data_IF_007020972159
#
_entry.id   IF_007020972159
#
_cell.length_a   1.000
_cell.length_b   1.000
_cell.length_c   1.000
_cell.angle_alpha   90.00
_cell.angle_beta   90.00
_cell.angle_gamma   90.00
#
_symmetry.space_group_name_H-M   'P 1'
#
loop_
_entity.id
_entity.type
_entity.pdbx_description
1 polymer ?
#
# COMPACT_ATOMS: atom_id res chain seq x y z
N UNK A 1 25.74 -11.71 -5.77
CA UNK A 1 24.38 -11.28 -6.68
C UNK A 1 23.07 -11.18 -5.80
N UNK A 2 22.01 -10.27 -6.30
CA UNK A 2 21.19 -9.95 -5.30
C UNK A 2 20.13 -10.82 -5.88
N UNK A 3 20.24 -12.42 -5.30
CA UNK A 3 19.08 -13.27 -5.21
C UNK A 3 17.90 -12.79 -4.89
N UNK A 4 17.21 -12.75 -5.40
CA UNK A 4 15.59 -12.86 -4.37
C UNK A 4 15.05 -13.94 -4.23
N UNK A 5 14.78 -13.58 -2.70
CA UNK A 5 14.72 -14.88 -1.79
C UNK A 5 13.33 -14.73 -1.69
N UNK A 6 12.66 -15.96 -2.12
CA UNK A 6 11.26 -16.73 -2.14
C UNK A 6 11.25 -18.26 -0.59
N UNK A 7 10.09 -17.53 -0.09
CA UNK A 7 9.55 -18.15 1.14
C UNK A 7 8.29 -18.82 0.73
N UNK A 8 7.47 -19.25 2.08
CA UNK A 8 6.58 -19.92 2.48
C UNK A 8 6.26 -19.64 3.94
N UNK A 9 5.14 -18.83 4.43
CA UNK A 9 4.60 -18.47 5.87
C UNK A 9 4.69 -19.82 6.37
N UNK A 10 4.55 -21.10 5.41
CA UNK A 10 4.29 -22.18 6.29
C UNK A 10 5.83 -23.05 6.32
N UNK A 11 6.53 -22.79 5.75
CA UNK A 11 8.14 -23.51 4.87
C UNK A 11 9.13 -23.15 6.18
N UNK A 12 10.37 -23.87 6.40
CA UNK A 12 11.31 -23.63 6.94
C UNK A 12 12.06 -21.81 5.97
N UNK A 13 11.81 -22.21 4.95
CA UNK A 13 12.49 -21.11 3.58
C UNK A 13 12.12 -19.54 4.55
N UNK A 14 10.87 -19.10 5.31
CA UNK A 14 10.52 -18.02 5.68
C UNK A 14 11.77 -17.41 6.88
N UNK A 15 12.44 -18.74 7.23
CA UNK A 15 13.71 -18.16 8.50
C UNK A 15 14.79 -17.11 7.08
N UNK A 16 14.68 -17.68 6.08
CA UNK A 16 15.89 -16.86 5.18
C UNK A 16 15.37 -15.98 4.79
N UNK A 17 13.99 -15.84 4.54
CA UNK A 17 13.15 -14.57 3.94
C UNK A 17 13.82 -13.63 5.43
N UNK A 18 13.17 -14.06 6.47
CA UNK A 18 13.40 -12.70 7.77
C UNK A 18 14.96 -12.62 7.95
N UNK A 19 16.03 -13.47 7.93
CA UNK A 19 17.13 -13.28 7.65
C UNK A 19 17.76 -11.74 7.03
N UNK A 20 17.43 -12.18 5.92
CA UNK A 20 17.92 -11.23 4.13
C UNK A 20 16.63 -10.05 4.54
N UNK A 21 15.86 -9.65 4.95
CA UNK A 21 14.78 -8.79 5.44
C UNK A 21 15.49 -7.97 6.54
N UNK A 22 16.14 -8.69 7.37
CA UNK A 22 16.60 -7.79 8.65
C UNK A 22 18.27 -7.37 8.19
N UNK A 23 19.05 -7.99 7.39
CA UNK A 23 19.99 -7.18 7.00
C UNK A 23 19.82 -6.11 6.58
N UNK A 24 18.79 -5.97 5.51
CA UNK A 24 18.46 -4.45 4.61
C UNK A 24 17.82 -3.82 5.69
N UNK A 25 16.81 -4.46 6.75
CA UNK A 25 16.36 -3.11 7.08
C UNK A 25 16.16 -3.55 8.85
N UNK A 26 17.73 -2.96 9.53
CA UNK A 26 18.11 -3.50 10.70
C UNK A 26 17.06 -3.09 11.65
N UNK A 27 16.58 -2.14 11.28
CA UNK A 27 15.31 -1.86 12.86
C UNK A 27 13.85 -2.45 12.61
N UNK A 28 13.76 -3.19 11.73
CA UNK A 28 12.48 -3.48 11.61
C UNK A 28 12.66 -5.49 11.83
N UNK A 29 11.90 -6.22 12.36
CA UNK A 29 11.83 -7.98 12.37
C UNK A 29 10.96 -7.84 12.07
N UNK A 30 10.77 -8.51 10.70
CA UNK A 30 9.83 -9.88 9.83
C UNK A 30 9.28 -11.36 10.67
N UNK A 31 8.64 -11.56 11.26
CA UNK A 31 7.92 -12.54 12.05
C UNK A 31 6.38 -12.93 11.46
N UNK A 32 5.93 -14.42 11.62
CA UNK A 32 4.69 -14.82 11.71
C UNK A 32 3.97 -15.38 12.87
N UNK A 33 2.71 -15.43 12.96
CA UNK A 33 2.00 -16.03 14.08
C UNK A 33 0.74 -16.45 14.01
N UNK A 34 0.00 -16.85 14.68
CA UNK A 34 -1.34 -17.51 14.66
C UNK A 34 -2.04 -17.26 15.72
N UNK A 35 -3.25 -16.83 15.73
CA UNK A 35 -4.28 -16.85 16.90
C UNK A 35 -5.31 -17.57 16.46
N UNK A 36 -5.14 -18.49 17.60
CA UNK A 36 -6.28 -19.38 17.60
C UNK A 36 -7.35 -19.14 19.32
N UNK A 37 -8.43 -18.62 19.46
CA UNK A 37 -9.38 -18.48 19.86
C UNK A 37 -9.46 -17.07 20.18
N UNK A 38 -9.32 -16.69 21.62
CA UNK A 38 -9.49 -15.41 21.90
C UNK A 38 -7.91 -15.00 23.02
N UNK A 39 -7.39 -14.17 22.82
CA UNK A 39 -6.17 -13.31 22.97
C UNK A 39 -6.01 -11.79 22.86
N UNK A 40 -5.10 -11.74 23.38
CA UNK A 40 -4.06 -10.35 22.96
C UNK A 40 -2.54 -10.25 22.31
N UNK A 41 -2.58 -9.85 21.15
CA UNK A 41 -1.49 -9.02 20.49
C UNK A 41 -0.73 -7.30 21.05
N UNK A 42 0.60 -8.02 22.08
CA UNK A 42 1.40 -6.82 22.64
C UNK A 42 2.59 -7.00 21.76
N UNK A 43 3.51 -5.75 21.89
CA UNK A 43 4.45 -5.55 21.39
C UNK A 43 5.29 -3.97 22.57
N UNK A 44 6.27 -4.11 22.44
CA UNK A 44 7.41 -2.83 22.96
C UNK A 44 6.93 -1.62 22.35
N UNK A 45 7.05 -1.81 20.81
CA UNK A 45 7.38 -0.74 20.24
C UNK A 45 6.13 -0.36 19.11
N UNK A 46 6.37 -0.43 17.82
CA UNK A 46 5.36 -0.67 16.92
C UNK A 46 5.00 -1.96 16.31
N UNK A 47 3.81 -2.69 15.94
CA UNK A 47 4.04 -3.71 15.15
C UNK A 47 3.02 -3.97 14.43
N UNK A 48 3.17 -3.71 12.91
CA UNK A 48 1.98 -3.69 12.11
C UNK A 48 1.98 -5.37 11.73
N UNK A 49 1.15 -6.24 11.43
CA UNK A 49 0.83 -7.29 11.26
C UNK A 49 -0.63 -7.39 9.89
N UNK A 50 -0.34 -8.12 8.81
CA UNK A 50 -1.40 -8.61 7.87
C UNK A 50 -1.88 -9.78 8.29
N UNK A 51 -2.90 -10.37 7.98
CA UNK A 51 -3.88 -11.52 7.89
C UNK A 51 -3.15 -11.72 7.17
N UNK A 52 -3.07 -13.66 6.65
CA UNK A 52 -2.16 -14.40 5.43
C UNK A 52 -4.02 -14.92 4.79
N UNK A 53 -4.55 -15.49 5.84
CA UNK A 53 -5.48 -16.49 6.04
C UNK A 53 -6.42 -16.66 7.10
N UNK A 54 -7.68 -16.93 6.87
CA UNK A 54 -8.34 -17.36 8.16
C UNK A 54 -9.07 -15.96 8.42
N UNK A 55 -10.33 -16.09 9.57
CA UNK A 55 -10.81 -14.87 9.75
C UNK A 55 -10.94 -14.77 11.02
N UNK A 56 -11.39 -13.60 11.90
CA UNK A 56 -11.43 -13.29 13.08
C UNK A 56 -12.22 -11.77 13.33
N UNK A 57 -11.61 -11.64 14.71
CA UNK A 57 -12.55 -9.97 14.99
C UNK A 57 -11.33 -9.75 15.75
N UNK A 58 -10.93 -8.34 15.65
CA UNK A 58 -10.38 -7.15 16.23
C UNK A 58 -10.93 -6.87 17.47
N UNK A 59 -10.87 -6.37 18.49
CA UNK A 59 -11.55 -5.16 19.35
C UNK A 59 -11.26 -3.61 19.19
N UNK A 60 -12.13 -3.27 18.91
CA UNK A 60 -11.84 -2.02 18.88
C UNK A 60 -12.74 -0.98 19.99
N UNK A 61 -11.80 -0.29 20.84
CA UNK A 61 -12.88 0.32 22.20
C UNK A 61 -13.09 1.80 21.52
N UNK A 62 -14.36 1.98 22.08
CA UNK A 62 -14.53 3.49 21.97
C UNK A 62 -13.78 4.88 21.79
N UNK A 63 -14.02 5.76 21.46
CA UNK A 63 -12.97 6.55 20.98
C UNK A 63 -11.80 6.43 20.22
N UNK A 64 -11.75 5.43 19.33
CA UNK A 64 -10.88 5.29 18.39
C UNK A 64 -11.16 5.40 17.19
N UNK A 65 -10.27 6.65 16.33
CA UNK A 65 -11.00 6.68 15.13
C UNK A 65 -10.28 5.65 14.06
N UNK A 66 -10.82 5.94 12.59
CA UNK A 66 -10.60 5.09 12.08
C UNK A 66 -10.91 5.97 10.41
N UNK A 67 -9.72 6.40 9.10
CA UNK A 67 -9.65 6.66 7.92
C UNK A 67 -10.97 5.67 7.29
N UNK A 68 -11.04 5.03 7.57
CA UNK A 68 -12.05 3.79 6.68
C UNK A 68 -13.65 4.49 6.28
N UNK A 69 -14.02 3.69 5.41
CA UNK A 69 -15.22 3.67 5.02
C UNK A 69 -15.63 4.51 3.68
N UNK A 70 -14.51 4.90 3.02
CA UNK A 70 -14.75 5.38 1.88
C UNK A 70 -14.63 4.25 0.61
N UNK A 71 -14.61 2.93 0.81
CA UNK A 71 -15.08 2.00 0.55
C UNK A 71 -16.56 1.45 0.53
N UNK A 72 -16.52 0.27 1.53
CA UNK A 72 -17.96 0.56 2.14
C UNK A 72 -17.82 0.43 3.20
N UNK A 73 -18.80 1.21 3.35
CA UNK A 73 -19.78 2.37 4.15
C UNK A 73 -19.10 1.40 5.87
N UNK A 74 -19.55 2.17 6.85
CA UNK A 74 -18.68 1.71 8.03
C UNK A 74 -20.45 1.51 8.80
N UNK A 75 -20.35 0.47 9.57
CA UNK A 75 -21.37 0.79 10.44
C UNK A 75 -21.75 2.09 11.74
N UNK A 76 -23.13 2.49 11.82
CA UNK A 76 -23.55 3.59 12.70
C UNK A 76 -23.21 3.72 13.68
N UNK A 77 -21.97 3.08 14.22
CA UNK A 77 -21.29 3.09 15.38
C UNK A 77 -20.36 3.58 15.43
N UNK A 78 -20.09 3.96 14.02
CA UNK A 78 -18.59 4.66 13.66
C UNK A 78 -19.30 6.27 13.29
N UNK A 79 -18.98 7.38 13.91
CA UNK A 79 -19.47 8.76 13.46
C UNK A 79 -18.38 9.47 12.70
N UNK A 80 -18.38 10.23 11.29
CA UNK A 80 -17.56 11.12 10.60
C UNK A 80 -17.20 11.84 11.77
N UNK A 81 -15.68 12.66 11.61
CA UNK A 81 -16.05 14.26 12.10
C UNK A 81 -16.12 14.52 11.01
N UNK A 82 -16.61 15.79 11.72
CA UNK A 82 -17.17 17.21 10.88
C UNK A 82 -16.11 17.70 9.86
N UNK A 83 -16.21 17.46 8.60
CA UNK A 83 -15.43 18.64 8.36
C UNK A 83 -14.63 20.02 8.58
N UNK A 84 -13.51 20.27 8.42
CA UNK A 84 -13.25 21.79 8.52
C UNK A 84 -13.59 22.71 7.74
N UNK A 85 -14.16 23.97 8.22
CA UNK A 85 -15.10 25.04 6.75
C UNK A 85 -14.12 25.41 6.21
N UNK A 86 -12.26 25.42 6.34
CA UNK A 86 -11.91 25.93 5.27
C UNK A 86 -11.54 25.21 4.62
N UNK A 87 -11.51 23.53 4.69
CA UNK A 87 -11.12 22.35 4.16
C UNK A 87 -12.51 22.14 3.04
N UNK A 88 -13.69 22.17 3.88
CA UNK A 88 -14.85 22.75 3.27
C UNK A 88 -14.95 23.53 1.45
N UNK A 89 -14.20 24.65 2.19
CA UNK A 89 -13.98 25.67 1.15
C UNK A 89 -13.52 25.03 0.27
N UNK A 90 -12.22 24.62 0.17
CA UNK A 90 -10.97 24.61 -0.69
C UNK A 90 -11.49 23.31 -1.19
N UNK A 91 -12.10 22.63 -0.99
CA UNK A 91 -12.77 21.14 -1.46
C UNK A 91 -13.88 21.82 -3.00
N UNK A 92 -14.50 22.31 -2.32
CA UNK A 92 -15.80 23.61 -3.65
C UNK A 92 -15.01 24.38 -4.52
N UNK A 93 -13.99 24.87 -4.49
CA UNK A 93 -12.51 25.36 -5.02
C UNK A 93 -11.90 24.20 -5.80
N UNK A 94 -11.44 23.41 -5.33
CA UNK A 94 -11.61 22.37 -6.26
C UNK A 94 -12.25 21.45 -7.65
N UNK A 95 -13.31 21.65 -6.88
CA UNK A 95 -14.50 20.82 -7.65
C UNK A 95 -14.71 21.97 -8.60
N UNK A 96 -15.00 23.20 -8.33
CA UNK A 96 -15.36 24.33 -9.05
C UNK A 96 -14.69 24.41 -10.55
N UNK A 97 -13.25 24.36 -9.97
CA UNK A 97 -11.99 24.91 -10.91
C UNK A 97 -11.13 23.14 -11.23
N UNK A 98 -11.65 21.89 -11.55
CA UNK A 98 -11.33 20.82 -11.79
C UNK A 98 -10.69 20.66 -13.70
N UNK A 99 -11.47 21.60 -14.31
CA UNK A 99 -10.30 21.57 -15.39
C UNK A 99 -9.54 22.42 -16.02
N UNK A 100 -8.87 23.35 -14.40
CA UNK A 100 -7.74 24.18 -14.74
C UNK A 100 -6.74 23.50 -14.37
N UNK A 101 -6.92 22.18 -13.86
CA UNK A 101 -5.63 21.12 -13.60
C UNK A 101 -5.40 20.27 -14.96
N UNK A 102 -3.92 20.39 -15.50
CA UNK A 102 -3.30 19.55 -16.27
C UNK A 102 -4.19 18.32 -15.92
N UNK A 103 -4.17 17.45 -17.28
CA UNK A 103 -4.33 16.27 -17.17
C UNK A 103 -4.67 15.07 -17.26
N UNK A 104 -3.56 14.73 -16.43
CA UNK A 104 -2.96 13.97 -15.87
C UNK A 104 -3.22 13.92 -13.80
N UNK A 105 -3.60 15.68 -13.26
CA UNK A 105 -4.00 15.51 -12.25
C UNK A 105 -5.48 15.64 -12.14
N UNK A 106 -6.38 15.94 -13.39
CA UNK A 106 -7.72 15.86 -12.93
C UNK A 106 -8.37 14.55 -12.21
N UNK A 107 -8.17 13.51 -13.02
CA UNK A 107 -8.44 12.25 -11.91
C UNK A 107 -8.34 12.01 -10.45
N UNK A 108 -7.02 12.10 -10.18
CA UNK A 108 -6.88 12.45 -8.50
C UNK A 108 -6.96 13.46 -7.77
N UNK A 109 -7.14 14.70 -8.18
CA UNK A 109 -7.94 16.25 -7.80
C UNK A 109 -9.54 15.68 -7.87
N UNK A 110 -9.92 14.72 -8.48
CA UNK A 110 -11.72 14.44 -8.59
C UNK A 110 -11.60 13.58 -7.04
N UNK A 111 -10.78 12.53 -7.57
CA UNK A 111 -11.14 11.97 -6.23
C UNK A 111 -10.99 11.80 -5.14
N UNK A 112 -9.56 12.97 -4.53
CA UNK A 112 -10.22 14.29 -3.13
C UNK A 112 -10.98 14.95 -3.25
N UNK A 113 -11.61 15.46 -3.94
CA UNK A 113 -13.00 16.23 -3.88
C UNK A 113 -14.04 14.75 -3.75
N UNK A 114 -14.46 13.98 -4.18
CA UNK A 114 -15.56 13.09 -3.70
C UNK A 114 -15.20 12.91 -3.23
N UNK A 115 -14.44 12.39 -1.57
CA UNK A 115 -14.78 12.11 -0.79
C UNK A 115 -15.72 12.63 0.59
N UNK A 116 -16.02 14.20 -0.10
CA UNK A 116 -16.64 14.93 0.30
C UNK A 116 -18.46 14.01 0.55
N UNK A 117 -18.65 13.84 1.68
CA UNK A 117 -19.69 13.27 1.81
C UNK A 117 -21.03 14.36 3.19
N UNK A 118 -21.73 15.39 2.25
CA UNK A 118 -22.61 16.41 2.92
C UNK A 118 -21.03 17.31 3.54
N UNK A 119 -21.55 17.58 5.23
CA UNK A 119 -20.56 18.12 5.63
C UNK A 119 -19.55 17.55 6.29
N UNK A 120 -18.60 16.30 5.58
CA UNK A 120 -18.27 15.47 6.62
C UNK A 120 -17.14 15.23 4.73
N UNK A 121 -15.69 14.54 5.17
CA UNK A 121 -15.06 14.16 4.76
C UNK A 121 -14.50 12.71 5.08
N UNK A 122 -14.56 11.78 4.44
CA UNK A 122 -14.34 10.82 4.68
C UNK A 122 -13.18 9.97 3.89
N UNK A 123 -12.10 8.82 4.89
CA UNK A 123 -11.53 8.17 4.45
C UNK A 123 -10.19 8.60 4.23
N UNK A 124 -8.85 8.31 3.92
CA UNK A 124 -7.61 8.70 3.55
C UNK A 124 -7.31 9.48 2.17
N UNK A 125 -6.59 10.76 1.90
CA UNK A 125 -6.38 10.44 0.64
C UNK A 125 -4.82 10.35 0.05
N UNK A 126 -3.45 9.97 0.93
CA UNK A 126 -2.58 9.97 0.68
C UNK A 126 -1.95 9.19 -0.36
N UNK A 127 -2.68 8.31 -1.08
CA UNK A 127 -2.96 7.62 -2.29
C UNK A 127 -3.07 8.39 -3.20
N UNK A 128 -4.18 9.50 -3.49
CA UNK A 128 -3.79 10.28 -3.93
C UNK A 128 -3.16 11.35 -4.59
N UNK A 129 -2.63 12.23 -3.03
CA UNK A 129 -1.51 13.05 -2.75
C UNK A 129 -0.13 12.27 -3.75
N UNK A 130 0.06 10.52 -3.87
CA UNK A 130 1.07 10.12 -4.21
C UNK A 130 0.78 10.02 -5.61
N UNK A 131 -0.03 10.18 -6.08
CA UNK A 131 -0.61 10.30 -8.11
C UNK A 131 -0.76 11.25 -8.04
N UNK A 132 -0.45 12.78 -7.53
CA UNK A 132 -0.03 13.83 -8.26
C UNK A 132 1.30 14.14 -8.08
N UNK A 133 2.07 13.80 -7.00
CA UNK A 133 3.91 13.58 -6.86
C UNK A 133 4.27 12.98 -8.17
N UNK A 134 3.92 11.70 -8.39
CA UNK A 134 3.99 10.79 -9.64
C UNK A 134 3.62 11.10 -10.87
N UNK A 135 2.82 12.23 -11.02
CA UNK A 135 2.76 12.74 -12.63
C UNK A 135 3.42 12.85 -13.20
N UNK A 136 4.91 13.38 -12.90
CA UNK A 136 5.89 14.19 -14.17
C UNK A 136 5.15 15.32 -13.58
N UNK A 137 4.08 15.71 -14.07
CA UNK A 137 3.95 17.52 -13.89
C UNK A 137 4.70 18.48 -12.56
N UNK A 138 4.85 19.35 -13.70
CA UNK A 138 6.00 20.32 -12.07
C UNK A 138 4.76 21.37 -11.46
N UNK A 139 4.81 20.88 -10.11
CA UNK A 139 4.01 21.45 -9.26
C UNK A 139 3.83 23.02 -9.61
N UNK A 140 4.43 24.31 -9.68
CA UNK A 140 3.90 25.01 -10.91
C UNK A 140 3.04 24.69 -11.64
N UNK A 141 2.84 24.02 -12.36
CA UNK A 141 2.21 23.61 -13.52
C UNK A 141 1.04 22.83 -13.33
N UNK A 142 0.85 22.08 -12.05
CA UNK A 142 -0.61 21.49 -11.76
C UNK A 142 -1.41 22.06 -12.56
N UNK A 143 -1.77 23.53 -12.16
CA UNK A 143 -3.18 23.93 -12.69
C UNK A 143 -2.59 25.46 -13.18
N UNK A 144 -3.64 25.92 -13.64
CA UNK A 144 -3.57 27.36 -14.26
C UNK A 144 -4.08 28.38 -13.08
N UNK A 145 -5.04 28.20 -12.44
CA UNK A 145 -5.95 28.42 -11.16
C UNK A 145 -4.71 28.90 -10.07
N UNK A 146 -4.78 30.11 -9.77
CA UNK A 146 -3.73 30.24 -8.37
C UNK A 146 -4.64 29.86 -7.13
N UNK A 147 -6.11 30.04 -7.28
CA UNK A 147 -7.10 29.63 -6.47
C UNK A 147 -7.25 28.43 -6.62
N UNK A 148 -6.90 27.43 -7.22
CA UNK A 148 -6.92 25.70 -7.06
C UNK A 148 -6.01 25.88 -6.65
N UNK A 149 -4.81 25.97 -7.08
CA UNK A 149 -3.57 25.92 -6.37
C UNK A 149 -3.53 25.99 -4.71
N UNK A 150 -3.81 26.83 -4.43
CA UNK A 150 -4.46 27.45 -2.46
C UNK A 150 -5.21 26.87 -1.70
N UNK A 151 -6.32 26.13 -3.06
CA UNK A 151 -6.99 25.28 -1.71
C UNK A 151 -6.56 23.99 -1.96
N UNK A 152 -5.38 23.51 -2.99
CA UNK A 152 -4.79 22.13 -2.99
C UNK A 152 -4.07 22.39 -1.69
N UNK A 153 -3.68 23.08 -1.52
CA UNK A 153 -2.14 23.61 -0.34
C UNK A 153 -2.45 23.03 0.55
N UNK A 154 -4.44 23.75 1.42
CA UNK A 154 -5.12 23.68 1.89
C UNK A 154 -5.08 22.15 2.37
N UNK A 155 -5.95 21.12 1.64
CA UNK A 155 -6.11 19.99 1.71
C UNK A 155 -4.44 19.15 1.55
N UNK A 156 -3.70 19.31 1.62
CA UNK A 156 -2.25 18.97 1.06
C UNK A 156 -1.84 19.21 3.03
N UNK A 157 -2.22 19.94 3.37
CA UNK A 157 -1.92 20.81 4.62
C UNK A 157 -2.33 20.25 5.92
N UNK A 158 -3.75 19.31 5.23
CA UNK A 158 -4.72 19.05 6.74
C UNK A 158 -4.83 17.61 6.27
N UNK A 159 -4.40 16.98 5.22
CA UNK A 159 -5.22 15.50 4.77
C UNK A 159 -4.87 14.69 6.01
N UNK A 160 -4.19 14.60 6.67
CA UNK A 160 -4.00 13.75 8.10
C UNK A 160 -5.09 13.96 9.29
N UNK A 161 -5.32 14.53 9.23
CA UNK A 161 -6.16 15.41 10.38
C UNK A 161 -7.92 15.74 9.95
N UNK A 162 -8.14 15.19 8.98
CA UNK A 162 -9.29 14.65 8.43
C UNK A 162 -9.62 13.51 7.62
N UNK A 163 -10.75 13.03 7.39
CA UNK A 163 -11.37 12.01 6.57
C UNK A 163 -11.29 10.74 8.27
N UNK A 164 -11.39 11.14 9.26
CA UNK A 164 -11.84 10.41 10.35
C UNK A 164 -13.26 10.11 10.92
N UNK A 165 -13.37 8.86 11.38
CA UNK A 165 -14.64 8.35 12.05
C UNK A 165 -14.59 8.03 13.49
N UNK A 166 -14.85 8.44 14.32
CA UNK A 166 -14.74 8.07 15.84
C UNK A 166 -15.57 7.33 16.35
N UNK A 167 -15.21 5.82 16.45
CA UNK A 167 -16.18 4.76 17.09
C UNK A 167 -17.19 5.01 18.45
N UNK A 168 -18.03 5.16 18.89
CA UNK A 168 -19.15 5.73 19.78
C UNK A 168 -19.21 4.62 20.39
N UNK A 169 -19.27 3.15 20.48
CA UNK A 169 -19.14 2.28 21.60
C UNK A 169 -18.03 1.10 20.73
N UNK A 170 -17.52 0.40 22.09
CA UNK A 170 -16.48 -0.40 21.79
C UNK A 170 -17.07 -1.92 21.15
N UNK A 171 -16.79 -3.09 20.46
CA UNK A 171 -17.07 -3.71 19.91
C UNK A 171 -15.71 -4.66 18.95
N UNK A 172 -16.08 -5.69 18.80
CA UNK A 172 -14.95 -6.72 18.10
C UNK A 172 -15.68 -6.27 16.43
N UNK A 173 -14.79 -5.91 15.73
CA UNK A 173 -14.41 -5.71 14.42
C UNK A 173 -14.29 -7.18 13.51
N UNK A 174 -15.11 -7.62 12.36
CA UNK A 174 -13.99 -8.81 11.27
C UNK A 174 -13.27 -8.08 10.92
N UNK A 175 -12.41 -9.17 11.14
CA UNK A 175 -10.84 -8.86 10.26
C UNK A 175 -10.54 -10.40 9.11
N UNK A 176 -9.92 -10.37 8.08
CA UNK A 176 -9.86 -11.82 7.46
C UNK A 176 -8.60 -11.17 6.43
N UNK A 177 -8.19 -11.88 5.51
CA UNK A 177 -7.20 -12.08 4.96
C UNK A 177 -6.97 -10.88 4.22
N UNK A 178 -5.24 -10.71 4.48
CA UNK A 178 -5.21 -9.14 4.18
C UNK A 178 -5.75 -7.76 4.58
N UNK A 179 -6.37 -7.85 5.39
CA UNK A 179 -6.48 -6.65 6.11
C UNK A 179 -5.21 -6.81 7.49
N UNK A 180 -5.15 -5.24 7.56
CA UNK A 180 -4.60 -4.76 8.50
C UNK A 180 -4.22 -4.38 9.69
N UNK A 181 -3.87 -4.66 10.83
CA UNK A 181 -3.75 -4.30 12.02
C UNK A 181 -2.13 -3.58 12.52
N UNK A 182 -2.49 -2.59 13.87
CA UNK A 182 -1.39 -2.04 13.77
C UNK A 182 -1.57 -2.12 15.79
N UNK A 183 -0.11 -2.56 16.58
CA UNK A 183 -0.22 -2.50 17.50
C UNK A 183 1.09 -1.44 18.15
N UNK A 184 0.63 -0.99 18.67
CA UNK A 184 1.89 0.07 19.59
C UNK A 184 1.64 -0.39 21.58
N UNK A 185 3.04 0.00 22.27
CA UNK A 185 3.07 -0.50 23.77
C UNK A 185 2.09 0.25 24.37
N UNK A 186 1.67 1.02 23.81
CA UNK A 186 -0.18 1.46 24.96
C UNK A 186 -1.02 1.61 24.54
N UNK A 187 -1.06 1.02 23.26
CA UNK A 187 -2.68 0.03 22.55
C UNK A 187 -1.96 -1.26 22.39
N UNK A 188 -2.30 -2.52 23.68
CA UNK A 188 -2.19 -3.77 22.70
C UNK A 188 -3.53 -3.87 22.47
N UNK A 189 -3.54 -5.38 21.70
CA UNK A 189 -4.83 -5.41 20.34
C UNK A 189 -5.34 -6.56 21.29
N UNK A 190 -6.53 -6.58 21.41
CA UNK A 190 -7.34 -8.13 22.18
C UNK A 190 -8.53 -8.86 20.42
N UNK A 191 -7.49 -9.51 20.45
CA UNK A 191 -8.28 -10.43 18.83
C UNK A 191 -9.15 -11.70 18.97
N UNK A 192 -9.71 -12.08 18.35
CA UNK A 192 -10.20 -13.49 18.52
C UNK A 192 -10.39 -14.38 17.07
N UNK A 193 -10.56 -15.84 17.23
CA UNK A 193 -10.77 -16.19 16.22
C UNK A 193 -10.08 -17.44 15.61
N UNK A 194 -9.26 -17.73 14.00
CA UNK A 194 -8.70 -18.67 13.37
C UNK A 194 -7.91 -17.90 12.43
N UNK A 195 -7.04 -17.39 12.38
CA UNK A 195 -6.18 -16.75 11.50
C UNK A 195 -4.63 -16.77 11.48
N UNK A 196 -3.89 -17.02 10.41
CA UNK A 196 -2.68 -17.13 10.54
C UNK A 196 -2.39 -15.41 9.96
N UNK A 197 -1.18 -14.82 10.31
CA UNK A 197 -0.60 -13.64 10.20
C UNK A 197 1.08 -13.17 9.63
N UNK A 198 1.26 -12.34 8.80
CA UNK A 198 3.21 -12.09 8.65
C UNK A 198 2.70 -10.42 9.83
N UNK A 199 4.26 -10.68 10.53
CA UNK A 199 4.06 -9.32 11.20
C UNK A 199 5.55 -8.47 11.24
N UNK A 200 5.83 -7.42 10.89
CA UNK A 200 6.79 -6.50 10.83
C UNK A 200 6.92 -5.27 12.24
N UNK A 201 8.07 -5.63 13.18
CA UNK A 201 8.23 -5.18 14.35
C UNK A 201 9.33 -4.37 13.93
N UNK A 202 9.03 -2.58 14.36
CA UNK A 202 9.63 -1.50 13.76
C UNK A 202 10.11 -1.20 15.50
N UNK A 203 11.64 -1.66 15.64
CA UNK A 203 12.42 -1.18 16.79
C UNK A 203 12.34 0.39 16.99
N UNK A 204 12.36 1.25 16.40
CA UNK A 204 12.86 2.18 16.23
C UNK A 204 11.30 3.30 16.29
N UNK A 205 10.34 2.78 16.20
CA UNK A 205 8.87 3.62 16.71
C UNK A 205 7.88 3.03 17.47
N UNK A 206 7.53 3.82 18.02
CA UNK A 206 6.17 3.51 19.30
C UNK A 206 4.79 4.24 18.87
N UNK A 207 4.69 4.75 17.68
CA UNK A 207 3.57 5.53 17.63
C UNK A 207 3.10 4.99 15.66
N UNK A 208 1.75 5.09 15.53
CA UNK A 208 1.24 4.62 14.09
C UNK A 208 0.84 5.83 13.67
N UNK A 209 0.51 6.06 12.42
CA UNK A 209 0.11 6.72 11.48
C UNK A 209 -1.12 6.12 10.75
N UNK A 210 -1.83 5.24 11.47
CA UNK A 210 -3.06 4.76 11.25
C UNK A 210 -4.02 4.09 11.91
N UNK A 211 -5.12 4.08 11.69
CA UNK A 211 -5.77 3.08 12.49
C UNK A 211 -5.60 1.87 13.02
N UNK A 212 -5.98 1.64 14.19
CA UNK A 212 -5.92 -0.22 14.53
C UNK A 212 -6.11 -1.06 13.70
N UNK A 213 -6.65 -0.81 12.91
CA UNK A 213 -7.00 -1.81 12.06
C UNK A 213 -7.45 -1.08 10.87
N UNK A 214 -7.11 -1.91 9.45
CA UNK A 214 -7.92 -1.27 8.13
C UNK A 214 -8.05 -2.59 7.51
N UNK A 215 -9.41 -2.67 7.41
CA UNK A 215 -9.88 -3.68 6.68
C UNK A 215 -10.31 -3.51 5.17
N UNK A 216 -9.52 -3.95 4.40
CA UNK A 216 -9.37 -3.59 3.22
C UNK A 216 -11.30 -3.58 2.47
N UNK A 217 -12.64 -4.32 2.64
CA UNK A 217 -13.49 -4.14 2.40
C UNK A 217 -13.96 -2.61 2.62
N UNK A 218 -13.43 -1.81 3.73
CA UNK A 218 -14.01 -0.44 3.72
C UNK A 218 -12.91 0.59 3.41
N UNK A 219 -11.91 0.13 2.66
CA UNK A 219 -10.90 1.07 2.18
C UNK A 219 -11.41 1.34 0.36
N UNK A 220 -11.45 2.62 -0.10
CA UNK A 220 -11.30 2.80 -1.18
C UNK A 220 -10.74 2.07 -2.55
N UNK A 221 -11.37 1.42 -3.12
CA UNK A 221 -11.01 0.42 -4.32
C UNK A 221 -10.19 2.02 -5.54
N UNK A 222 -9.27 1.83 -5.40
CA UNK A 222 -8.51 2.70 -6.18
C UNK A 222 -7.84 2.35 -7.74
N UNK A 223 -8.78 2.78 -8.72
CA UNK A 223 -7.81 1.94 -10.14
C UNK A 223 -6.78 2.57 -10.37
N UNK A 224 -5.60 1.40 -10.67
CA UNK A 224 -4.55 2.42 -10.83
C UNK A 224 -2.94 1.44 -10.45
N UNK A 225 -1.75 1.52 -11.21
CA UNK A 225 -1.06 0.91 -10.70
C UNK A 225 -1.10 -0.49 -11.97
N UNK A 226 -0.23 -1.45 -11.55
CA UNK A 226 -0.38 -2.69 -12.39
C UNK A 226 -1.58 -3.80 -12.63
N UNK A 227 -2.99 -3.00 -12.35
CA UNK A 227 -4.43 -3.46 -12.82
C UNK A 227 -5.56 -2.42 -13.02
N UNK A 228 -5.38 -2.39 -14.42
CA UNK A 228 -6.95 -1.69 -14.78
C UNK A 228 -7.75 -2.45 -15.83
N UNK A 229 -7.45 -3.84 -15.52
CA UNK A 229 -8.42 -4.82 -16.21
C UNK A 229 -9.11 -5.10 -15.55
N UNK A 230 -10.14 -6.29 -15.85
CA UNK A 230 -10.89 -6.88 -15.08
C UNK A 230 -10.96 -7.54 -13.83
N UNK A 231 -11.65 -7.26 -12.90
CA UNK A 231 -12.01 -7.17 -11.31
C UNK A 231 -10.36 -6.40 -10.78
N UNK A 232 -10.36 -5.30 -11.01
CA UNK A 232 -9.46 -4.75 -10.27
C UNK A 232 -9.32 -4.34 -9.08
N UNK A 233 -8.43 -4.29 -7.93
CA UNK A 233 -8.46 -4.39 -6.72
C UNK A 233 -7.21 -3.71 -6.36
N UNK A 234 -7.54 -2.45 -5.99
CA UNK A 234 -5.61 -2.07 -5.50
C UNK A 234 -6.63 -1.17 -4.07
N UNK A 235 -6.08 -1.19 -2.79
CA UNK A 235 -6.52 -0.75 -1.58
C UNK A 235 -5.15 -0.51 -0.67
N UNK A 236 -5.23 0.73 -0.42
CA UNK A 236 -3.91 1.21 0.93
C UNK A 236 -4.03 1.08 2.07
N UNK A 237 -4.23 0.12 2.81
CA UNK A 237 -3.99 -0.36 4.09
C UNK A 237 -2.78 0.80 4.98
N UNK A 238 -1.59 0.95 4.03
CA UNK A 238 -0.54 1.41 5.09
C UNK A 238 -0.15 2.46 3.80
N UNK A 239 -0.48 4.23 3.82
CA UNK A 239 -0.21 4.82 2.66
C UNK A 239 1.03 5.52 2.98
N UNK A 240 1.76 5.67 1.86
CA UNK A 240 2.86 5.98 2.18
C UNK A 240 2.95 8.19 2.65
N UNK A 241 3.31 8.03 3.25
CA UNK A 241 3.28 9.99 3.99
C UNK A 241 4.19 10.63 3.99
N UNK A 242 4.49 11.65 3.14
CA UNK A 242 5.52 12.19 2.98
C UNK A 242 6.43 12.81 4.15
N UNK A 243 7.42 12.83 4.84
CA UNK A 243 8.12 13.93 5.81
C UNK A 243 8.54 14.76 5.49
N UNK A 244 8.68 15.99 6.30
CA UNK A 244 9.18 17.59 6.59
C UNK A 244 10.48 17.56 5.70
N UNK A 245 10.80 17.88 4.53
CA UNK A 245 12.45 17.99 4.44
C UNK A 245 12.44 16.78 2.89
N UNK A 246 11.46 15.83 2.67
CA UNK A 246 11.94 15.08 1.43
C UNK A 246 12.70 13.39 2.20
N UNK A 247 12.77 12.82 1.48
CA UNK A 247 13.45 11.48 2.01
C UNK A 247 12.68 10.41 2.18
N UNK A 248 12.81 9.70 3.48
CA UNK A 248 11.98 8.51 3.51
C UNK A 248 10.17 9.08 4.24
N UNK A 249 9.44 7.97 3.93
CA UNK A 249 8.31 8.98 4.82
C UNK A 249 8.18 8.91 6.13
N UNK A 250 6.79 9.17 6.45
CA UNK A 250 6.82 9.00 8.34
C UNK A 250 6.68 7.92 8.83
N UNK A 251 6.01 7.24 7.75
CA UNK A 251 5.37 5.65 8.20
C UNK A 251 6.89 4.78 7.60
N UNK A 252 7.66 3.92 8.54
CA UNK A 252 8.78 2.59 8.23
C UNK A 252 8.19 1.94 7.41
N UNK A 253 6.95 1.39 7.06
CA UNK A 253 6.63 0.64 6.20
C UNK A 253 5.04 1.05 5.61
N UNK A 254 5.14 0.68 4.23
CA UNK A 254 3.94 1.08 3.80
C UNK A 254 3.60 -0.48 3.16
N UNK A 255 1.99 -0.37 2.83
CA UNK A 255 1.34 -1.86 2.14
C UNK A 255 0.59 -1.19 1.34
N UNK A 256 0.20 -1.88 -0.06
CA UNK A 256 -1.20 -2.01 -0.62
C UNK A 256 -1.03 -3.54 -1.05
N UNK A 257 -2.37 -3.77 -1.17
CA UNK A 257 -2.89 -4.54 -1.77
C UNK A 257 -3.60 -4.61 -3.04
N UNK A 258 -3.14 -5.45 -3.94
CA UNK A 258 -3.42 -5.44 -5.39
C UNK A 258 -3.51 -6.80 -6.56
N UNK A 259 -4.44 -6.61 -7.04
CA UNK A 259 -4.99 -7.68 -7.91
C UNK A 259 -4.34 -7.53 -9.22
N UNK A 260 -2.55 -8.20 -9.62
CA UNK A 260 -2.04 -8.02 -10.47
C UNK A 260 -2.32 -8.76 -11.93
N UNK A 261 -2.75 -8.35 -12.79
CA UNK A 261 -2.68 -8.93 -14.60
C UNK A 261 -1.95 -8.40 -14.72
N UNK A 262 -1.31 -9.80 -15.48
CA UNK A 262 0.13 -9.79 -16.34
C UNK A 262 -0.06 -8.48 -17.70
N UNK A 263 -1.13 -8.51 -18.22
CA UNK A 263 -1.77 -7.60 -19.33
C UNK A 263 -1.03 -5.66 -18.69
N UNK A 264 -1.11 -5.73 -17.78
CA UNK A 264 -0.88 -4.33 -17.06
C UNK A 264 -0.25 -4.36 -16.38
N UNK A 265 0.82 -5.49 -15.73
CA UNK A 265 1.67 -5.08 -15.17
C UNK A 265 3.31 -4.79 -15.98
N UNK A 266 3.89 -4.35 -14.83
CA UNK A 266 4.96 -3.23 -15.40
C UNK A 266 6.30 -3.91 -14.87
N UNK A 267 7.60 -4.25 -15.81
CA UNK A 267 8.71 -4.37 -15.35
C UNK A 267 9.22 -2.95 -14.70
N UNK A 268 10.00 -3.10 -13.22
CA UNK A 268 10.22 -2.42 -12.70
C UNK A 268 11.54 -2.64 -11.92
N UNK A 269 12.37 -1.92 -11.41
CA UNK A 269 13.30 -2.22 -10.35
C UNK A 269 13.06 -0.49 -9.02
N UNK A 270 13.22 -0.82 -8.10
CA UNK A 270 14.03 0.08 -7.29
C UNK A 270 15.48 0.25 -6.83
N UNK A 271 15.95 1.57 -6.53
CA UNK A 271 17.17 1.63 -7.18
C UNK A 271 18.12 1.63 -5.82
N UNK A 272 19.56 0.89 -5.60
CA UNK A 272 19.92 0.83 -4.73
C UNK A 272 20.26 2.72 -4.03
N UNK A 273 20.60 3.36 -5.11
CA UNK A 273 20.73 4.98 -4.83
C UNK A 273 19.21 5.43 -5.21
N UNK A 274 18.42 5.52 -4.04
CA UNK A 274 17.34 6.03 -3.70
C UNK A 274 16.85 7.74 -4.48
N UNK A 275 16.27 7.36 -5.59
CA UNK A 275 15.79 9.12 -5.94
C UNK A 275 15.30 10.06 -4.80
N UNK A 276 15.52 11.19 -4.66
CA UNK A 276 15.38 11.99 -3.77
C UNK A 276 15.63 11.51 -2.16
N UNK A 277 16.76 10.60 -1.98
CA UNK A 277 17.76 9.76 -1.17
C UNK A 277 16.82 9.55 0.56
N UNK A 278 17.44 9.11 1.04
CA UNK A 278 17.20 8.38 2.47
C UNK A 278 17.73 7.14 2.15
N UNK A 279 16.97 5.79 2.89
CA UNK A 279 16.65 4.22 2.86
C UNK A 279 16.79 4.14 1.56
N UNK A 280 17.76 2.54 0.71
CA UNK A 280 17.30 2.29 -0.19
C UNK A 280 16.03 1.15 -0.12
N UNK A 281 15.25 1.72 -1.54
CA UNK A 281 13.45 0.65 -0.82
C UNK A 281 13.95 -0.51 -1.41
N UNK A 282 13.41 -1.44 -0.16
CA UNK A 282 13.20 -2.48 -0.47
C UNK A 282 11.42 -2.92 -0.92
N UNK A 283 11.03 -4.00 -1.65
CA UNK A 283 10.02 -4.50 -1.79
C UNK A 283 9.51 -5.74 -1.10
N UNK A 284 8.31 -6.00 -0.77
CA UNK A 284 8.02 -7.42 -0.33
C UNK A 284 6.74 -7.90 -0.70
N UNK A 285 6.17 -9.26 -0.91
CA UNK A 285 5.22 -9.45 -1.38
C UNK A 285 5.01 -10.58 -0.20
N UNK A 286 3.43 -10.48 0.00
CA UNK A 286 3.01 -11.02 0.83
C UNK A 286 1.68 -11.98 -0.15
N UNK A 287 1.89 -12.79 -0.07
CA UNK A 287 0.78 -13.49 -1.61
C UNK A 287 -0.17 -13.80 -1.20
N UNK A 288 -1.74 -13.39 -1.34
CA UNK A 288 -3.10 -13.31 -0.64
C UNK A 288 -3.99 -14.68 -1.90
N UNK A 289 -4.73 -15.41 -1.29
CA UNK A 289 -6.20 -16.08 -1.77
C UNK A 289 -7.14 -15.23 -2.20
N UNK A 290 -6.79 -15.19 -3.92
CA UNK A 290 -7.64 -14.20 -4.47
C UNK A 290 -9.29 -14.59 -4.17
N UNK A 291 -9.78 -15.96 -3.80
CA UNK A 291 -10.78 -16.57 -3.50
C UNK A 291 -11.65 -15.75 -2.06
N UNK A 292 -10.48 -15.25 -1.39
CA UNK A 292 -11.00 -14.42 -0.08
C UNK A 292 -11.93 -13.13 -0.53
N UNK A 293 -11.60 -12.40 -1.76
CA UNK A 293 -12.50 -11.25 -1.73
C UNK A 293 -13.34 -11.30 -3.27
N UNK A 294 -13.42 -13.24 -3.56
CA UNK A 294 -14.50 -13.25 -4.85
C UNK A 294 -13.28 -13.24 -5.92
N UNK A 295 -12.21 -12.63 -6.30
CA UNK A 295 -11.40 -12.50 -7.40
C UNK A 295 -11.39 -13.26 -8.48
N UNK A 296 -11.62 -13.52 -9.93
CA UNK A 296 -11.80 -14.71 -10.39
C UNK A 296 -10.40 -14.50 -11.22
N UNK A 297 -9.98 -15.99 -11.09
CA UNK A 297 -8.26 -15.98 -11.27
C UNK A 297 -8.16 -16.64 -12.89
N UNK A 298 -9.34 -17.08 -13.61
CA UNK A 298 -9.38 -17.51 -14.94
C UNK A 298 -8.52 -18.44 -15.44
N UNK A 299 -8.10 -19.29 -14.05
CA UNK A 299 -7.22 -20.41 -14.34
C UNK A 299 -5.97 -19.82 -14.58
N UNK A 300 -5.45 -18.56 -14.67
CA UNK A 300 -4.14 -17.90 -14.56
C UNK A 300 -3.11 -18.36 -13.16
N UNK A 301 -1.81 -18.99 -13.66
CA UNK A 301 -0.93 -19.20 -12.78
C UNK A 301 0.00 -17.81 -11.92
N UNK A 302 -0.16 -18.23 -10.83
CA UNK A 302 0.21 -16.76 -10.13
C UNK A 302 1.67 -17.00 -10.37
N UNK A 303 2.63 -15.80 -10.61
CA UNK A 303 4.59 -16.34 -10.72
C UNK A 303 4.95 -14.50 -10.96
N UNK A 304 6.09 -14.33 -10.17
CA UNK A 304 6.94 -13.53 -10.09
C UNK A 304 8.15 -13.47 -11.04
N UNK A 305 8.36 -12.47 -12.12
CA UNK A 305 9.54 -12.16 -12.83
C UNK A 305 10.28 -11.63 -11.91
N UNK A 306 11.83 -11.71 -11.99
CA UNK A 306 12.89 -11.30 -11.04
C UNK A 306 14.27 -11.26 -12.74
N UNK A 307 15.10 -10.31 -12.38
CA UNK A 307 15.88 -9.69 -13.27
C UNK A 307 16.52 -9.05 -11.87
N UNK A 308 17.99 -10.68 -11.67
CA UNK A 308 18.98 -10.00 -10.51
C UNK A 308 20.09 -9.15 -10.72
N UNK A 309 20.23 -8.94 -12.33
CA UNK A 309 21.26 -8.00 -12.70
C UNK A 309 20.53 -6.86 -13.38
N UNK A 310 20.36 -5.84 -13.23
CA UNK A 310 19.67 -4.85 -14.33
C UNK A 310 20.10 -4.34 -15.23
N UNK A 311 21.32 -4.50 -15.09
CA UNK A 311 22.69 -4.35 -16.41
C UNK A 311 22.32 -5.66 -17.70
N UNK A 312 22.19 -6.73 -17.10
CA UNK A 312 22.17 -7.46 -18.22
C UNK A 312 20.63 -8.55 -18.06
N UNK A 313 19.64 -7.83 -18.74
CA UNK A 313 18.35 -7.98 -18.64
C UNK A 313 17.92 -9.16 -19.36
N UNK A 314 18.79 -10.05 -19.99
CA UNK A 314 18.60 -11.66 -20.55
C UNK A 314 18.35 -12.13 -19.55
N UNK A 315 18.95 -12.00 -18.21
CA UNK A 315 19.18 -13.13 -16.84
C UNK A 315 17.66 -12.91 -16.32
N UNK A 316 17.15 -13.73 -16.40
CA UNK A 316 15.68 -13.29 -15.31
C UNK A 316 15.58 -14.79 -14.91
N UNK A 317 14.52 -15.30 -14.17
CA UNK A 317 14.12 -16.25 -13.20
C UNK A 317 12.69 -16.02 -13.34
N UNK A 318 11.31 -16.89 -13.37
CA UNK A 318 10.49 -16.87 -12.84
C UNK A 318 10.00 -17.98 -11.59
N UNK A 319 9.50 -17.12 -10.96
CA UNK A 319 9.07 -18.46 -9.64
C UNK A 319 7.58 -18.29 -9.46
N UNK A 320 6.71 -19.58 -9.55
CA UNK A 320 5.79 -19.93 -9.25
C UNK A 320 5.08 -19.37 -7.92
N UNK A 321 4.07 -18.44 -7.85
CA UNK A 321 3.49 -17.86 -6.56
C UNK A 321 2.24 -18.62 -5.72
N UNK A 322 2.02 -18.90 -4.81
CA UNK A 322 0.63 -19.51 -3.92
C UNK A 322 0.26 -19.30 -2.97
N UNK A 323 -0.79 -18.80 -2.71
CA UNK A 323 -1.24 -18.27 -1.39
C UNK A 323 -0.39 -18.49 -0.30
N UNK A 324 -0.16 -17.72 0.88
CA UNK A 324 1.09 -17.58 2.27
C UNK A 324 2.85 -17.68 1.05
N UNK A 325 2.62 -17.28 -0.05
CA UNK A 325 4.29 -17.36 -0.07
C UNK A 325 4.63 -16.01 -0.10
N UNK A 326 5.86 -16.08 0.26
CA UNK A 326 6.58 -14.50 0.93
C UNK A 326 7.80 -14.22 -0.06
N UNK A 327 8.22 -13.57 -0.56
CA UNK A 327 8.76 -12.96 -1.58
C UNK A 327 10.02 -11.63 -0.44
N UNK A 328 10.97 -11.58 -0.82
CA UNK A 328 11.99 -10.39 -0.21
C UNK A 328 12.49 -10.00 -1.61
N UNK A 329 12.16 -8.50 -2.26
CA UNK A 329 13.34 -7.87 -3.69
C UNK A 329 13.97 -6.89 -2.63
N UNK A 330 15.25 -6.85 -2.97
CA UNK A 330 15.81 -6.10 -2.71
C UNK A 330 15.93 -5.19 -3.51
N UNK A 331 16.70 -4.09 -2.96
CA UNK A 331 17.28 -3.26 -3.99
C UNK A 331 17.92 -3.18 -5.09
N UNK A 332 17.90 -2.88 -6.12
CA UNK A 332 18.53 -3.29 -7.80
C UNK A 332 17.98 -4.42 -7.97
N UNK A 333 16.81 -4.83 -7.75
CA UNK A 333 16.60 -6.00 -8.41
C UNK A 333 15.27 -5.39 -9.58
N UNK A 334 15.19 -6.07 -10.85
CA UNK A 334 14.19 -5.98 -11.64
C UNK A 334 12.66 -7.02 -11.41
N UNK A 335 12.34 -6.57 -11.56
CA UNK A 335 10.92 -7.77 -10.66
C UNK A 335 9.65 -7.08 -11.85
N UNK A 336 8.72 -8.31 -11.70
CA UNK A 336 7.32 -8.25 -12.30
C UNK A 336 6.52 -9.37 -12.00
N UNK A 337 5.23 -8.91 -11.21
CA UNK A 337 4.73 -9.71 -10.99
C UNK A 337 3.42 -9.50 -11.70
N UNK A 338 2.83 -11.57 -11.76
CA UNK A 338 2.30 -12.08 -12.98
C UNK A 338 0.93 -12.49 -12.47
N UNK A 339 -1.03 -11.88 -12.40
CA UNK A 339 -1.68 -12.92 -11.84
C UNK A 339 -1.36 -13.11 -10.83
N UNK A 340 -1.30 -11.87 -9.81
CA UNK A 340 -0.91 -12.16 -8.43
C UNK A 340 -1.81 -11.31 -7.32
N UNK A 341 -2.41 -11.86 -6.51
CA UNK A 341 -3.28 -11.30 -5.39
C UNK A 341 -2.37 -10.96 -4.31
N UNK A 342 -1.58 -9.67 -4.27
CA UNK A 342 -0.40 -9.49 -3.39
C UNK A 342 -0.76 -8.22 -2.46
N UNK A 343 -0.26 -8.65 -1.15
CA UNK A 343 0.12 -7.22 -0.23
C UNK A 343 1.43 -7.23 -0.26
N UNK A 344 1.72 -5.88 -1.34
CA UNK A 344 2.94 -5.21 -1.47
C UNK A 344 3.34 -4.77 -0.42
N UNK A 345 4.55 -4.88 0.15
CA UNK A 345 4.74 -3.99 1.33
C UNK A 345 6.33 -3.55 0.70
N UNK A 346 6.68 -2.33 1.08
CA UNK A 346 7.35 -1.70 1.05
C UNK A 346 8.05 -0.76 2.36
N UNK A 347 9.79 -0.55 2.07
CA UNK A 347 10.65 -0.11 3.41
C UNK A 347 11.48 0.69 2.54
N UNK A 348 11.80 1.75 3.10
CA UNK A 348 10.92 3.01 3.88
C UNK A 348 9.60 3.03 3.37
N UNK A 349 9.33 2.88 2.01
CA UNK A 349 7.79 3.40 1.78
C UNK A 349 7.66 3.28 0.36
N UNK A 350 6.76 3.80 -0.72
CA UNK A 350 6.92 4.01 -1.76
C UNK A 350 7.19 5.28 -2.20
N UNK A 351 8.24 5.82 -2.43
CA UNK A 351 8.99 6.91 -2.68
C UNK A 351 8.50 7.36 -3.53
N UNK A 352 7.98 8.52 -4.09
CA UNK A 352 7.79 8.99 -5.29
C UNK A 352 8.78 8.76 -5.95
N UNK A 353 8.69 8.79 -7.37
CA UNK A 353 9.65 8.54 -8.68
C UNK A 353 10.92 7.83 -8.27
N UNK A 354 10.62 6.96 -7.31
CA UNK A 354 11.87 5.84 -7.02
C UNK A 354 12.01 4.07 -7.77
N UNK A 355 10.69 4.34 -8.29
CA UNK A 355 9.97 2.95 -9.47
C UNK A 355 10.58 3.46 -10.68
N UNK A 356 11.67 2.73 -11.50
CA UNK A 356 11.85 2.80 -12.55
C UNK A 356 11.63 1.57 -13.44
N UNK A 357 11.25 1.75 -14.54
CA UNK A 357 10.57 0.64 -15.63
C UNK A 357 11.49 0.69 -16.12
N UNK A 358 11.39 -0.85 -16.93
CA UNK A 358 11.85 -1.60 -17.63
C UNK A 358 11.97 -1.95 -19.26
N UNK A 359 10.46 -1.91 -19.03
CA UNK A 359 9.82 -3.28 -20.14
C UNK A 359 10.35 -2.51 -21.52
N UNK A 360 10.61 -1.38 -22.02
CA UNK A 360 11.37 -1.07 -22.97
C UNK A 360 12.96 -1.34 -23.59
N UNK A 361 13.36 -1.15 -21.73
CA UNK A 361 15.25 -1.45 -21.67
C UNK A 361 15.18 -2.72 -22.22
N UNK A 362 14.13 -4.14 -21.50
CA UNK A 362 14.16 -5.22 -21.80
C UNK A 362 14.25 -5.89 -23.26
N UNK A 363 13.05 -5.34 -23.60
CA UNK A 363 12.72 -5.08 -25.08
C UNK A 363 14.01 -5.41 -25.92
N UNK A 364 14.91 -4.21 -25.29
CA UNK A 364 16.02 -3.44 -26.23
C UNK A 364 17.18 -4.53 -26.48
N UNK A 365 17.59 -4.71 -24.97
CA UNK A 365 18.38 -5.50 -24.73
C UNK A 365 18.39 -7.02 -24.75
N UNK A 366 16.92 -8.06 -24.49
CA UNK A 366 17.02 -9.11 -24.74
C UNK A 366 16.28 -9.36 -25.91
N UNK A 367 16.45 -8.21 -26.62
CA UNK A 367 15.77 -8.39 -28.00
C UNK A 367 14.48 -9.10 -28.55
N UNK A 368 13.70 -8.53 -27.43
CA UNK A 368 12.36 -8.73 -26.90
C UNK A 368 12.38 -10.66 -26.72
N UNK A 369 12.99 -11.16 -26.15
CA UNK A 369 12.94 -12.56 -25.76
C UNK A 369 13.14 -12.46 -24.31
N UNK A 370 13.20 -11.94 -23.37
CA UNK A 370 13.22 -12.03 -21.68
C UNK A 370 11.86 -11.05 -21.58
N UNK A 371 10.96 -11.78 -20.45
CA UNK A 371 9.38 -11.55 -20.19
C UNK A 371 9.35 -9.92 -19.98
N UNK A 372 8.57 -8.98 -20.83
CA UNK A 372 8.02 -7.53 -20.64
C UNK A 372 6.98 -7.38 -21.27
N UNK A 373 6.58 -6.06 -20.58
CA UNK A 373 5.31 -6.01 -21.19
C UNK A 373 4.96 -5.17 -22.62
N UNK A 374 4.45 -6.11 -23.61
CA UNK A 374 4.74 -5.28 -24.65
C UNK A 374 3.67 -3.94 -25.40
N UNK A 375 2.78 -4.03 -24.55
CA UNK A 375 1.62 -2.90 -24.41
C UNK A 375 2.61 -1.49 -24.18
N UNK A 376 3.87 -1.45 -23.50
CA UNK A 376 4.27 -0.43 -22.84
C UNK A 376 5.35 -0.29 -23.40
N UNK A 377 5.94 -0.99 -25.11
CA UNK A 377 7.07 -0.98 -25.65
C UNK A 377 6.65 -0.18 -26.64
N UNK A 378 6.44 1.24 -26.85
CA UNK A 378 6.01 2.16 -27.93
C UNK A 378 7.30 2.99 -28.02
#
# INVERSE_FOLDING_TARGET
>A
MPDVIVGHIASSDFARVADEFGRWNPTCTLDRGVVEGEGEIACDTLRYLWLESGAGECFIPAGQRTQEGDGRPLDAVYIPDPCPTGVMEALATLEACSESFAHALQGPVQAIVERRRGAHFIGDVAGEIWLLLESGVPRGEWTSSEGAHAALDVVLGTYRQIGWSEKSVGSWEPVMAGDQLAVTADAPLRVRGSFRYWSIDVADRTETHTSAARRLNHLRDTAGGCNFAFDAFRRLPLTWIAAEGGGDGVNAVNSHVVNIATETSRTHYHPVEPVGGGKPQSEMYLVLDPSAYGLKTYGRTASLVTFPDVEDLCRYEQTPLTPGSTVYIQPGTGHRGLDAFVNVITLPGFKPRNEIYLDQRVKDSAGGKAPHNEELTV
#
